data_IF_239463102675
#
_entry.id   IF_239463102675
#
_cell.length_a   1.000
_cell.length_b   1.000
_cell.length_c   1.000
_cell.angle_alpha   90.00
_cell.angle_beta   90.00
_cell.angle_gamma   90.00
#
_symmetry.space_group_name_H-M   'P 1'
#
loop_
_entity.id
_entity.type
_entity.pdbx_description
1 polymer ?
#
# COMPACT_ATOMS: atom_id res chain seq x y z
N UNK A 1 -9.43 -7.42 -37.62
CA UNK A 1 -8.50 -7.32 -36.85
C UNK A 1 -8.21 -6.25 -36.27
N UNK A 2 -9.25 -5.76 -35.34
CA UNK A 2 -9.70 -4.14 -34.69
C UNK A 2 -9.26 -4.71 -33.35
N UNK A 3 -8.33 -4.11 -32.44
CA UNK A 3 -8.21 -3.83 -30.97
C UNK A 3 -8.63 -2.46 -30.65
N UNK A 4 -9.89 -2.66 -29.95
CA UNK A 4 -10.82 -1.41 -29.16
C UNK A 4 -9.63 -1.15 -27.87
N UNK A 5 -9.20 -0.08 -27.11
CA UNK A 5 -8.63 -0.03 -26.21
C UNK A 5 -10.05 0.92 -25.68
N UNK A 6 -10.30 0.35 -24.15
CA UNK A 6 -11.15 1.49 -23.30
C UNK A 6 -10.01 2.34 -22.81
N UNK A 7 -9.49 3.65 -23.65
CA UNK A 7 -9.12 4.80 -23.48
C UNK A 7 -9.41 5.95 -24.39
N UNK A 8 -10.99 6.37 -23.89
CA UNK A 8 -11.26 7.41 -24.58
C UNK A 8 -12.05 8.03 -22.90
N UNK A 9 -11.33 8.27 -21.40
CA UNK A 9 -11.88 9.49 -20.94
C UNK A 9 -10.29 9.74 -20.05
N UNK A 10 -9.48 10.56 -20.88
CA UNK A 10 -8.78 11.87 -20.48
C UNK A 10 -8.34 12.56 -22.57
N UNK A 11 -8.38 13.75 -23.31
CA UNK A 11 -7.76 14.20 -23.99
C UNK A 11 -8.47 15.55 -23.35
N UNK A 12 -7.06 16.47 -22.97
CA UNK A 12 -6.54 17.74 -22.49
C UNK A 12 -5.22 17.69 -22.77
N UNK A 13 -4.66 16.96 -23.74
CA UNK A 13 -3.24 17.21 -24.28
C UNK A 13 -2.60 19.49 -24.97
N UNK A 14 -2.17 19.68 -24.06
CA UNK A 14 -1.25 20.81 -24.64
C UNK A 14 0.67 20.17 -24.59
N UNK A 15 0.81 19.85 -25.83
CA UNK A 15 1.95 19.28 -26.13
C UNK A 15 2.89 20.66 -26.78
N UNK A 16 3.97 20.99 -25.80
CA UNK A 16 5.28 21.35 -26.63
C UNK A 16 6.20 20.39 -26.82
N UNK A 17 7.02 20.00 -27.76
CA UNK A 17 8.01 19.00 -27.71
C UNK A 17 9.19 19.94 -27.72
N UNK A 18 10.38 19.23 -27.32
CA UNK A 18 11.66 19.96 -27.81
C UNK A 18 12.05 18.53 -28.43
N UNK A 19 13.21 19.66 -29.52
CA UNK A 19 13.74 18.72 -30.80
C UNK A 19 15.11 17.66 -29.75
N UNK A 20 15.81 17.14 -30.72
CA UNK A 20 16.95 16.61 -30.38
C UNK A 20 18.40 17.12 -30.92
N UNK A 21 19.03 17.93 -29.84
CA UNK A 21 20.73 18.18 -29.75
C UNK A 21 20.77 18.73 -28.31
N UNK A 22 21.76 18.71 -28.26
CA UNK A 22 22.66 19.11 -27.17
C UNK A 22 22.13 18.35 -25.45
N UNK A 23 22.95 17.06 -24.74
CA UNK A 23 22.86 17.00 -23.61
C UNK A 23 23.87 17.96 -22.77
N UNK A 24 22.81 18.81 -21.78
CA UNK A 24 23.38 19.53 -20.51
C UNK A 24 24.68 18.99 -20.23
N UNK A 25 25.62 19.71 -20.44
CA UNK A 25 27.07 18.72 -18.93
C UNK A 25 26.17 18.95 -17.85
N UNK A 26 26.47 18.13 -16.98
CA UNK A 26 25.74 17.81 -15.60
C UNK A 26 25.88 19.19 -14.73
N UNK A 27 25.38 19.90 -14.11
CA UNK A 27 25.82 21.05 -13.36
C UNK A 27 26.49 20.56 -12.10
N UNK A 28 27.71 21.25 -11.98
CA UNK A 28 28.71 21.13 -10.69
C UNK A 28 27.81 21.10 -9.53
N UNK A 29 28.23 19.91 -8.94
CA UNK A 29 27.46 19.57 -8.14
C UNK A 29 27.59 19.77 -6.72
N UNK A 30 26.12 20.64 -6.23
CA UNK A 30 26.59 21.28 -5.11
C UNK A 30 26.76 20.38 -3.79
N UNK A 31 27.75 20.66 -2.71
CA UNK A 31 28.42 20.38 -1.94
C UNK A 31 27.20 20.87 -0.86
N UNK A 32 27.42 19.67 0.18
CA UNK A 32 26.37 20.11 1.43
C UNK A 32 27.13 19.82 2.79
N UNK A 33 27.06 21.12 3.50
CA UNK A 33 28.10 22.04 4.68
C UNK A 33 27.54 21.27 5.47
N UNK A 34 28.32 20.12 6.39
CA UNK A 34 28.23 19.73 7.95
C UNK A 34 29.54 20.33 9.17
N UNK A 35 29.25 20.00 10.38
CA UNK A 35 30.49 20.16 10.75
C UNK A 35 30.94 19.39 12.09
N UNK A 36 32.57 19.14 11.83
CA UNK A 36 33.01 17.65 13.06
C UNK A 36 33.49 18.71 13.92
N UNK A 37 33.23 18.20 15.28
CA UNK A 37 33.60 19.21 16.32
C UNK A 37 35.72 18.24 16.74
N UNK A 38 36.38 18.92 16.77
CA UNK A 38 37.80 18.79 17.64
C UNK A 38 38.12 17.99 18.95
N UNK A 39 38.21 16.31 18.52
CA UNK A 39 38.34 16.22 19.97
C UNK A 39 39.59 15.75 21.14
N UNK A 40 40.18 15.27 21.84
CA UNK A 40 40.92 15.13 22.68
C UNK A 40 42.00 14.23 21.46
N UNK A 41 42.52 14.30 21.17
CA UNK A 41 43.88 12.94 20.19
C UNK A 41 43.41 13.34 18.67
N UNK A 42 42.59 14.29 18.08
CA UNK A 42 42.61 14.62 16.91
C UNK A 42 43.66 15.22 16.34
N UNK A 43 43.59 14.28 15.59
CA UNK A 43 44.74 15.11 14.24
C UNK A 43 43.91 15.74 13.12
N UNK A 44 44.52 16.55 11.88
CA UNK A 44 43.69 17.49 10.89
C UNK A 44 44.19 15.78 10.14
N UNK A 45 44.58 15.33 9.69
CA UNK A 45 44.84 14.47 8.89
C UNK A 45 44.03 12.93 9.22
N UNK A 46 43.85 12.81 10.22
CA UNK A 46 42.98 11.78 11.21
C UNK A 46 41.64 12.04 10.92
N UNK A 47 41.18 13.67 10.57
CA UNK A 47 39.89 14.47 10.48
C UNK A 47 39.31 14.22 9.01
N UNK A 48 40.54 14.11 8.05
CA UNK A 48 40.25 14.33 6.92
C UNK A 48 39.86 13.14 6.30
N UNK A 49 40.85 12.42 6.98
CA UNK A 49 40.66 10.84 6.71
C UNK A 49 39.24 10.10 7.21
N UNK A 50 39.15 10.51 8.60
CA UNK A 50 37.33 10.09 8.73
C UNK A 50 36.18 10.38 8.27
N UNK A 51 36.49 11.80 7.70
CA UNK A 51 35.47 12.82 7.06
C UNK A 51 35.56 11.90 5.33
N UNK A 52 36.67 11.90 5.27
CA UNK A 52 36.43 11.32 3.96
C UNK A 52 36.86 12.51 2.63
N UNK A 53 37.89 13.54 2.80
CA UNK A 53 38.20 14.57 2.54
C UNK A 53 39.47 15.01 2.44
N UNK A 54 39.91 15.78 1.65
CA UNK A 54 41.22 15.90 1.87
C UNK A 54 41.45 17.13 2.85
N UNK A 55 42.60 17.36 3.70
CA UNK A 55 42.84 17.93 4.52
C UNK A 55 43.41 19.33 3.89
N UNK A 56 43.39 19.67 2.51
CA UNK A 56 43.57 20.94 1.85
C UNK A 56 41.73 21.55 1.95
N UNK A 57 41.34 20.69 1.36
CA UNK A 57 40.17 20.92 1.47
C UNK A 57 39.21 21.09 2.65
N UNK A 58 39.67 20.83 3.90
CA UNK A 58 39.32 21.24 5.21
C UNK A 58 40.20 22.85 5.60
N UNK A 59 41.10 22.47 5.07
CA UNK A 59 41.77 24.15 4.94
C UNK A 59 41.28 25.35 4.31
N UNK A 60 40.96 24.80 3.24
CA UNK A 60 40.08 25.88 2.48
C UNK A 60 38.78 25.92 2.96
N UNK A 61 37.67 25.23 3.82
CA UNK A 61 36.49 25.49 4.17
C UNK A 61 36.80 25.89 5.26
N UNK A 62 37.91 26.00 6.22
CA UNK A 62 37.53 26.71 7.77
C UNK A 62 38.94 27.56 7.36
N UNK A 63 38.51 28.83 7.23
CA UNK A 63 39.71 30.16 6.62
C UNK A 63 39.95 30.71 8.55
N UNK A 64 41.34 30.58 8.65
CA UNK A 64 41.26 31.07 10.13
C UNK A 64 40.95 29.86 11.27
N UNK A 65 40.61 29.11 10.83
CA UNK A 65 40.46 28.09 12.40
C UNK A 65 41.43 26.93 12.39
N UNK A 66 42.43 26.99 11.18
CA UNK A 66 43.45 25.95 11.43
C UNK A 66 44.61 26.75 11.26
N UNK A 67 45.43 26.11 12.56
CA UNK A 67 47.07 26.87 12.53
C UNK A 67 47.72 26.10 11.84
N UNK A 68 48.79 27.45 11.85
CA UNK A 68 50.40 26.71 11.37
C UNK A 68 50.10 25.45 11.86
N UNK A 69 50.99 24.37 10.96
CA UNK A 69 51.67 23.08 11.20
C UNK A 69 50.31 22.04 11.08
N UNK A 70 49.03 22.36 10.43
CA UNK A 70 47.74 21.59 10.74
C UNK A 70 47.57 21.81 12.34
N UNK A 71 47.77 22.43 13.41
CA UNK A 71 47.31 22.48 14.02
C UNK A 71 46.08 23.28 14.49
N UNK A 72 45.08 22.34 15.12
CA UNK A 72 43.54 22.40 15.37
C UNK A 72 43.50 22.36 16.69
N UNK A 73 42.34 23.10 17.03
CA UNK A 73 42.00 23.72 18.95
C UNK A 73 40.86 22.80 19.18
N UNK A 74 41.03 22.20 20.59
CA UNK A 74 40.06 21.49 20.91
C UNK A 74 39.02 22.44 21.29
N UNK A 75 38.06 21.28 20.91
CA UNK A 75 35.91 22.05 20.63
C UNK A 75 35.88 22.92 19.51
N UNK A 76 36.74 23.04 18.71
CA UNK A 76 36.70 23.56 17.11
C UNK A 76 35.89 22.87 16.73
N UNK A 77 35.16 23.96 15.53
CA UNK A 77 33.73 23.03 15.05
C UNK A 77 34.52 23.14 13.35
N UNK A 78 35.22 22.47 12.97
CA UNK A 78 35.44 22.89 11.60
C UNK A 78 34.40 21.86 10.49
N UNK A 79 34.31 22.80 9.57
CA UNK A 79 33.51 22.91 8.08
C UNK A 79 34.16 21.72 7.86
N UNK A 80 32.87 20.75 7.02
CA UNK A 80 33.58 19.56 6.15
C UNK A 80 31.91 19.86 4.69
N UNK A 81 32.44 19.61 3.17
CA UNK A 81 31.76 19.92 2.82
C UNK A 81 32.36 18.53 1.60
N UNK A 82 30.56 17.75 1.44
CA UNK A 82 30.71 16.27 0.90
C UNK A 82 29.98 16.62 -0.62
N UNK A 83 30.18 15.90 -0.92
CA UNK A 83 29.19 15.38 -2.55
C UNK A 83 27.78 14.80 -1.40
N UNK A 84 26.72 14.51 -2.12
CA UNK A 84 25.55 13.79 -1.29
C UNK A 84 25.71 12.55 -1.25
N UNK A 85 26.63 12.10 -2.36
CA UNK A 85 26.50 10.99 -2.59
C UNK A 85 27.64 10.37 -1.24
N UNK A 86 28.59 10.94 -1.02
CA UNK A 86 30.09 10.18 0.33
C UNK A 86 29.30 11.38 1.47
N UNK A 87 28.12 11.72 1.83
CA UNK A 87 27.96 12.01 3.04
C UNK A 87 27.93 10.08 3.35
N UNK A 88 28.43 9.58 5.16
CA UNK A 88 28.49 8.56 5.82
C UNK A 88 26.88 8.62 5.88
N UNK A 89 26.29 7.10 5.13
CA UNK A 89 25.52 6.94 5.39
C UNK A 89 25.05 7.05 6.68
N UNK A 90 24.17 7.96 7.46
CA UNK A 90 23.70 7.52 9.01
C UNK A 90 22.78 6.81 8.95
N UNK A 91 23.45 5.53 9.90
CA UNK A 91 22.88 4.46 9.98
C UNK A 91 21.90 4.78 11.17
N UNK A 92 20.80 5.48 10.86
CA UNK A 92 19.38 5.51 11.20
C UNK A 92 19.10 4.21 11.41
N UNK A 93 19.19 3.45 12.72
CA UNK A 93 18.46 2.18 13.13
C UNK A 93 16.58 2.56 12.73
N UNK A 94 16.94 2.77 11.84
CA UNK A 94 15.02 2.80 11.95
C UNK A 94 14.29 1.57 12.33
N UNK A 95 13.61 2.12 13.38
CA UNK A 95 12.75 1.02 14.32
C UNK A 95 11.47 1.39 13.63
N UNK A 96 10.86 0.48 13.67
CA UNK A 96 9.16 0.66 12.77
C UNK A 96 8.17 -0.51 13.97
N UNK A 97 7.22 -0.27 13.67
CA UNK A 97 5.78 -0.92 14.70
C UNK A 97 5.23 -1.88 13.78
N UNK A 98 5.39 -2.70 14.36
CA UNK A 98 4.85 -4.41 13.84
C UNK A 98 3.40 -4.32 14.73
N UNK A 99 2.68 -4.96 14.54
CA UNK A 99 1.69 -5.79 14.67
C UNK A 99 1.39 -7.26 14.54
N UNK A 100 0.82 -8.49 15.84
CA UNK A 100 1.10 -9.50 15.87
C UNK A 100 -0.24 -9.92 16.35
N UNK A 101 -1.23 -11.07 15.97
CA UNK A 101 -2.46 -11.16 16.56
C UNK A 101 -1.99 -12.10 17.68
N UNK A 102 -3.08 -12.20 18.96
CA UNK A 102 -2.71 -12.99 19.92
C UNK A 102 -3.78 -13.96 19.12
N UNK A 103 -3.64 -15.28 19.65
CA UNK A 103 -3.80 -16.18 18.72
C UNK A 103 -4.65 -17.07 20.61
N UNK A 104 -5.53 -18.53 20.13
CA UNK A 104 -6.05 -18.51 21.75
C UNK A 104 -5.07 -19.54 22.35
N UNK A 105 -4.23 -19.65 23.56
CA UNK A 105 -2.92 -20.31 24.10
C UNK A 105 -2.29 -19.36 24.27
N UNK A 106 -1.87 -18.38 23.46
CA UNK A 106 -0.54 -17.57 23.83
C UNK A 106 -0.73 -16.76 24.82
N UNK A 107 0.65 -16.32 25.10
CA UNK A 107 1.15 -15.54 26.60
C UNK A 107 1.68 -14.52 25.88
N UNK A 108 1.97 -13.43 27.13
CA UNK A 108 3.03 -12.52 26.69
C UNK A 108 4.58 -13.38 26.42
N UNK A 109 4.89 -14.48 27.56
CA UNK A 109 6.13 -14.43 27.36
C UNK A 109 6.39 -15.35 26.24
N UNK A 110 5.52 -15.99 25.44
CA UNK A 110 5.39 -17.01 24.18
C UNK A 110 5.05 -15.96 22.92
N UNK A 111 4.47 -14.74 23.38
CA UNK A 111 4.85 -14.02 21.95
C UNK A 111 6.59 -13.22 22.13
N UNK A 112 6.43 -12.81 23.07
CA UNK A 112 7.83 -12.06 23.61
C UNK A 112 9.32 -12.73 23.07
N UNK A 113 9.32 -13.98 23.14
CA UNK A 113 10.12 -14.96 22.71
C UNK A 113 9.84 -15.09 21.50
N UNK A 114 9.09 -15.27 20.89
CA UNK A 114 8.66 -14.87 19.19
C UNK A 114 9.26 -14.46 18.53
N UNK A 115 8.95 -12.92 18.94
CA UNK A 115 9.31 -11.62 18.42
C UNK A 115 10.64 -11.23 18.70
N UNK A 116 11.08 -11.92 19.96
CA UNK A 116 12.61 -11.62 20.00
C UNK A 116 12.61 -10.45 21.22
N UNK A 117 11.45 -10.32 21.62
CA UNK A 117 11.67 -8.41 22.29
C UNK A 117 11.33 -9.13 23.79
N UNK A 118 11.68 -8.41 24.78
CA UNK A 118 10.78 -8.43 26.36
C UNK A 118 9.95 -8.03 26.43
N UNK A 119 9.28 -9.05 27.68
CA UNK A 119 7.38 -8.76 28.19
C UNK A 119 7.57 -7.51 28.74
N UNK A 120 8.49 -6.68 29.10
CA UNK A 120 8.54 -5.05 29.42
C UNK A 120 8.06 -4.48 28.58
N UNK A 121 9.04 -4.54 27.29
CA UNK A 121 9.01 -3.97 26.42
C UNK A 121 7.03 -3.62 25.82
N UNK A 122 7.08 -4.91 25.17
CA UNK A 122 5.34 -5.26 25.44
C UNK A 122 4.36 -4.99 25.76
N UNK A 123 4.61 -4.84 27.30
CA UNK A 123 3.86 -3.91 27.88
C UNK A 123 3.98 -2.52 27.67
N UNK A 124 4.94 -2.25 27.50
CA UNK A 124 5.03 -0.33 27.61
C UNK A 124 4.44 -0.11 26.04
N UNK A 125 4.78 -1.06 25.06
CA UNK A 125 4.27 -0.18 23.59
C UNK A 125 2.49 -0.65 23.30
N UNK A 126 2.29 -1.32 24.62
CA UNK A 126 0.71 -1.58 24.25
C UNK A 126 0.26 -1.16 25.59
N UNK A 127 0.37 -0.50 26.81
CA UNK A 127 -0.09 0.22 27.49
C UNK A 127 -0.82 -0.81 28.82
N UNK A 128 -0.07 -2.03 28.76
CA UNK A 128 -0.48 -3.11 29.40
C UNK A 128 -0.03 -3.09 30.98
N UNK A 129 -1.14 -2.91 31.88
CA UNK A 129 -0.73 -3.17 33.56
C UNK A 129 -0.52 -3.71 33.89
N UNK A 130 0.52 -3.78 35.26
CA UNK A 130 1.08 -5.47 35.57
C UNK A 130 0.62 -6.36 35.75
N UNK A 131 -0.25 -6.95 35.68
CA UNK A 131 -0.55 -8.27 35.45
C UNK A 131 -0.42 -8.72 33.74
N UNK A 132 -0.67 -8.23 32.71
CA UNK A 132 -0.17 -7.88 31.79
C UNK A 132 -1.42 -8.96 30.43
N UNK A 133 -2.88 -8.69 31.00
CA UNK A 133 -3.83 -9.65 30.33
C UNK A 133 -3.76 -9.12 29.05
N UNK A 134 -3.31 -10.21 28.41
CA UNK A 134 -3.82 -10.14 27.00
C UNK A 134 -5.45 -11.29 26.46
N UNK A 135 -5.61 -10.97 25.28
CA UNK A 135 -6.85 -11.79 25.09
C UNK A 135 -7.03 -11.99 23.74
N UNK A 136 -7.28 -13.42 23.33
CA UNK A 136 -6.94 -14.02 21.89
C UNK A 136 -7.95 -13.00 21.06
N UNK A 137 -7.23 -12.89 20.05
CA UNK A 137 -8.30 -11.93 18.72
C UNK A 137 -8.41 -10.53 18.74
N UNK A 138 -7.14 -10.03 19.96
CA UNK A 138 -6.70 -8.74 19.97
C UNK A 138 -5.24 -8.77 19.26
N UNK A 139 -4.64 -7.86 18.97
CA UNK A 139 -3.09 -7.14 18.11
C UNK A 139 -2.17 -7.00 19.75
N UNK A 140 -1.36 -7.21 19.60
CA UNK A 140 -0.33 -6.45 19.87
C UNK A 140 0.62 -6.00 18.89
N UNK A 141 0.80 -4.45 19.49
CA UNK A 141 2.04 -3.39 18.57
C UNK A 141 3.58 -3.87 19.27
N UNK A 142 4.67 -4.09 18.50
CA UNK A 142 5.88 -4.26 18.82
C UNK A 142 6.71 -3.79 17.81
N UNK A 143 7.71 -2.75 18.66
CA UNK A 143 9.10 -1.97 17.92
C UNK A 143 9.59 -3.21 17.26
N UNK A 144 10.36 -2.96 16.15
CA UNK A 144 11.35 -3.95 15.31
C UNK A 144 12.06 -2.99 15.10
N UNK A 145 13.65 -3.13 14.94
CA UNK A 145 15.07 -2.13 14.49
C UNK A 145 15.98 -2.75 13.20
N UNK A 146 16.26 -2.03 12.58
CA UNK A 146 16.78 -1.78 11.30
C UNK A 146 15.66 -1.95 10.08
N UNK A 147 15.91 -2.23 8.99
CA UNK A 147 15.08 -2.13 7.48
C UNK A 147 13.78 -2.77 7.65
N UNK A 148 12.79 -2.27 7.45
CA UNK A 148 11.20 -2.99 7.52
C UNK A 148 11.36 -3.45 5.96
N UNK A 149 11.01 -4.92 6.15
CA UNK A 149 10.48 -5.62 4.49
C UNK A 149 9.50 -5.34 4.18
N UNK A 150 9.35 -5.37 2.98
CA UNK A 150 8.46 -5.17 2.08
C UNK A 150 6.52 -5.60 2.33
N UNK A 151 6.05 -5.63 2.39
CA UNK A 151 4.58 -6.18 2.59
C UNK A 151 4.51 -7.85 1.95
N UNK A 152 4.06 -8.49 1.93
CA UNK A 152 4.35 -9.60 1.05
C UNK A 152 2.98 -10.83 1.00
N UNK A 153 2.42 -10.86 0.12
CA UNK A 153 1.59 -12.10 -0.01
C UNK A 153 2.17 -13.34 0.07
N UNK A 154 1.70 -14.09 1.15
CA UNK A 154 2.15 -15.90 1.16
C UNK A 154 1.35 -16.95 0.83
N UNK A 155 0.79 -17.61 0.04
CA UNK A 155 -0.10 -18.72 -0.20
C UNK A 155 -1.35 -18.06 -1.25
N UNK A 156 -2.20 -18.93 -0.44
CA UNK A 156 -3.64 -18.35 -1.28
C UNK A 156 -4.41 -17.38 -0.63
N UNK A 157 -5.62 -16.88 -1.15
CA UNK A 157 -6.55 -15.96 -0.38
C UNK A 157 -7.06 -16.71 0.93
N UNK A 158 -7.01 -18.20 0.07
CA UNK A 158 -8.04 -19.08 1.29
C UNK A 158 -6.39 -19.67 2.58
N UNK A 159 -5.92 -19.83 2.51
CA UNK A 159 -4.36 -20.62 2.89
C UNK A 159 -3.66 -19.85 2.92
N UNK A 160 -3.49 -18.76 3.13
CA UNK A 160 -2.22 -17.60 3.41
C UNK A 160 -1.99 -17.28 4.89
N UNK A 161 -0.82 -16.09 4.46
CA UNK A 161 -0.40 -15.07 5.19
C UNK A 161 -0.02 -14.17 4.77
N UNK A 162 -0.07 -12.63 5.46
CA UNK A 162 0.47 -11.63 5.15
C UNK A 162 1.90 -11.23 6.33
N UNK A 163 2.72 -11.47 5.32
CA UNK A 163 3.87 -10.68 5.99
C UNK A 163 4.47 -9.51 5.82
N UNK A 164 4.56 -8.44 6.79
CA UNK A 164 4.52 -7.54 7.00
C UNK A 164 3.88 -6.54 6.64
N UNK A 165 2.39 -6.68 6.76
CA UNK A 165 1.51 -6.02 6.00
C UNK A 165 1.36 -4.44 6.34
N UNK A 166 1.21 -3.47 5.40
CA UNK A 166 0.64 -2.32 5.42
C UNK A 166 -0.95 -2.14 5.65
N UNK A 167 -0.57 -1.02 6.85
CA UNK A 167 -2.53 -0.91 7.54
C UNK A 167 -2.40 0.34 6.39
N UNK A 168 -4.10 -0.39 5.86
CA UNK A 168 -4.58 0.82 5.15
C UNK A 168 -4.74 2.46 5.60
N UNK A 169 -4.97 2.73 6.65
CA UNK A 169 -4.94 3.87 7.83
C UNK A 169 -5.81 4.49 7.27
N UNK A 170 -6.50 6.16 7.90
CA UNK A 170 -7.50 6.67 6.90
C UNK A 170 -6.63 7.28 5.47
N UNK A 171 -7.12 7.80 4.91
CA UNK A 171 -7.26 8.19 3.34
C UNK A 171 -8.54 8.94 2.58
N UNK A 172 -8.51 9.70 1.69
CA UNK A 172 -9.24 10.47 1.28
C UNK A 172 -10.44 9.80 -0.19
N UNK A 173 -11.75 9.86 0.44
CA UNK A 173 -12.78 9.38 -0.27
C UNK A 173 -13.22 8.14 0.26
N UNK A 174 -12.55 7.30 1.64
CA UNK A 174 -13.11 6.30 2.32
C UNK A 174 -12.85 6.14 3.69
N UNK A 175 -13.48 5.27 4.01
CA UNK A 175 -13.85 5.18 5.61
C UNK A 175 -13.26 3.96 5.99
N UNK A 176 -12.50 3.33 6.90
CA UNK A 176 -12.44 2.34 7.35
C UNK A 176 -13.87 1.76 8.42
N UNK A 177 -14.46 0.75 7.88
CA UNK A 177 -15.26 -0.05 8.94
C UNK A 177 -14.84 -0.30 10.18
N UNK A 178 -13.74 -1.64 9.89
CA UNK A 178 -13.09 -2.37 10.87
C UNK A 178 -11.47 -1.74 10.86
N UNK A 179 -11.12 -0.72 11.28
CA UNK A 179 -9.54 -0.20 11.13
C UNK A 179 -8.34 -1.75 11.46
N UNK A 180 -8.76 -2.09 12.28
CA UNK A 180 -7.71 -3.16 12.68
C UNK A 180 -7.79 -4.88 11.85
N UNK A 181 -8.22 -4.70 10.72
CA UNK A 181 -9.14 -5.92 9.65
C UNK A 181 -8.34 -5.27 8.77
N UNK A 182 -7.46 -4.03 8.69
CA UNK A 182 -7.21 -3.16 7.51
C UNK A 182 -5.79 -3.41 6.94
N UNK A 183 -4.99 -4.57 6.73
CA UNK A 183 -3.92 -4.97 6.43
C UNK A 183 -3.92 -5.49 5.30
N UNK A 184 -2.79 -5.11 4.00
CA UNK A 184 -2.64 -4.98 2.61
C UNK A 184 -1.44 -5.57 2.17
N UNK A 185 -1.20 -5.57 1.18
CA UNK A 185 0.15 -5.58 0.31
C UNK A 185 0.22 -3.74 -0.08
N UNK A 186 1.55 -3.95 -0.24
CA UNK A 186 1.71 -2.28 -0.89
C UNK A 186 0.73 -2.36 -2.27
N UNK A 187 0.81 -2.65 -3.37
CA UNK A 187 -0.34 -2.65 -4.51
C UNK A 187 -1.68 -2.97 -4.58
N UNK A 188 -2.12 -3.85 -3.40
CA UNK A 188 -3.67 -3.26 -3.02
C UNK A 188 -3.84 -1.87 -2.74
N UNK A 189 -2.97 -1.54 -1.12
CA UNK A 189 -3.12 -0.32 -0.65
C UNK A 189 -3.04 0.89 -1.68
N UNK A 190 -2.20 0.93 -2.41
CA UNK A 190 -1.62 2.18 -3.39
C UNK A 190 -3.58 1.96 -4.79
N UNK A 191 -3.66 0.74 -5.12
CA UNK A 191 -4.54 0.78 -5.85
C UNK A 191 -6.43 1.19 -5.37
N UNK A 192 -6.23 1.36 -4.04
CA UNK A 192 -7.60 1.56 -2.95
C UNK A 192 -7.21 3.11 -2.39
N UNK A 193 -6.43 3.16 -2.53
CA UNK A 193 -5.86 5.05 -1.94
C UNK A 193 -6.05 6.18 -3.07
N UNK A 194 -5.47 4.94 -4.63
CA UNK A 194 -5.42 6.12 -5.51
C UNK A 194 -7.23 6.03 -5.98
N UNK A 195 -8.04 5.02 -6.16
CA UNK A 195 -9.06 4.91 -6.54
C UNK A 195 -10.43 5.74 -6.07
N UNK A 196 -9.95 5.53 -4.89
CA UNK A 196 -11.06 6.17 -3.82
C UNK A 196 -10.50 7.43 -3.48
N UNK A 197 -9.70 8.22 -4.15
CA UNK A 197 -9.24 9.66 -3.79
C UNK A 197 -9.54 9.79 -5.07
N UNK A 198 -9.57 9.29 -6.12
CA UNK A 198 -9.88 9.70 -7.80
C UNK A 198 -11.63 9.31 -7.91
N UNK A 199 -12.32 9.20 -7.38
CA UNK A 199 -13.94 8.84 -6.69
C UNK A 199 -14.01 10.63 -6.26
N UNK A 200 -13.12 10.61 -4.92
CA UNK A 200 -13.14 12.07 -4.74
C UNK A 200 -13.30 13.35 -6.18
N UNK A 201 -12.26 13.24 -6.56
CA UNK A 201 -12.29 14.23 -7.71
C UNK A 201 -13.27 14.18 -8.66
N UNK A 202 -13.77 12.77 -8.90
CA UNK A 202 -14.66 12.82 -10.13
C UNK A 202 -15.73 12.54 -9.75
N UNK A 203 -16.66 13.03 -8.62
CA UNK A 203 -17.99 13.17 -8.16
C UNK A 203 -17.10 14.38 -6.78
N UNK A 204 -17.59 15.15 -6.94
CA UNK A 204 -16.78 16.30 -5.81
C UNK A 204 -18.09 16.30 -4.91
N UNK A 205 -17.88 16.29 -3.61
CA UNK A 205 -19.08 16.31 -2.51
C UNK A 205 -19.71 14.99 -2.36
N UNK A 206 -19.29 13.70 -3.13
CA UNK A 206 -19.51 12.45 -2.87
C UNK A 206 -19.49 11.84 -1.33
N UNK A 207 -20.08 11.18 -1.00
CA UNK A 207 -19.91 10.56 -0.06
C UNK A 207 -18.76 9.49 0.40
N UNK A 208 -17.94 9.03 1.53
CA UNK A 208 -16.97 8.65 1.68
C UNK A 208 -17.17 7.31 1.58
N UNK A 209 -16.24 6.18 0.81
CA UNK A 209 -17.11 4.69 0.02
C UNK A 209 -16.29 4.24 1.57
N UNK A 210 -17.43 2.88 2.18
CA UNK A 210 -16.23 2.32 3.13
C UNK A 210 -16.14 1.38 2.56
N UNK A 211 -15.14 0.82 3.07
CA UNK A 211 -13.72 -0.31 3.00
C UNK A 211 -14.12 -1.23 4.25
N UNK A 212 -14.32 -2.25 4.25
CA UNK A 212 -14.40 -3.36 5.23
C UNK A 212 -13.34 -4.29 5.33
N UNK A 213 -13.66 -5.55 5.46
CA UNK A 213 -12.50 -6.40 6.04
C UNK A 213 -11.52 -6.44 4.99
N UNK A 214 -9.92 -6.76 5.20
CA UNK A 214 -9.10 -7.07 4.38
C UNK A 214 -8.66 -8.01 4.67
N UNK A 215 -7.52 -8.00 5.61
CA UNK A 215 -6.91 -9.18 6.50
C UNK A 215 -6.49 -8.42 7.97
N UNK A 216 -6.07 -9.31 8.59
CA UNK A 216 -5.50 -9.35 9.85
C UNK A 216 -3.98 -8.87 9.88
N UNK A 217 -3.16 -8.00 10.70
CA UNK A 217 -1.93 -7.63 10.66
C UNK A 217 -0.67 -9.16 9.69
N UNK A 218 -1.10 -9.99 10.12
CA UNK A 218 0.08 -11.09 9.77
C UNK A 218 -0.87 -12.12 8.94
N UNK A 219 -2.51 -11.98 8.63
CA UNK A 219 -3.44 -12.14 7.84
C UNK A 219 -3.71 -14.08 8.49
N UNK A 220 -3.45 -14.82 7.53
CA UNK A 220 -3.93 -16.12 8.23
C UNK A 220 -5.69 -16.28 8.53
N UNK A 221 -5.88 -17.36 8.99
CA UNK A 221 -7.36 -17.89 9.03
C UNK A 221 -8.22 -16.67 9.67
N UNK A 222 -9.74 -16.41 9.20
CA UNK A 222 -10.14 -15.20 9.82
C UNK A 222 -11.35 -15.62 9.53
N UNK A 223 -12.27 -15.57 10.51
CA UNK A 223 -13.45 -16.23 10.83
C UNK A 223 -14.38 -15.23 10.82
N UNK A 224 -15.66 -14.79 10.33
CA UNK A 224 -16.38 -16.14 9.65
C UNK A 224 -15.51 -15.83 8.24
N UNK A 225 -15.14 -15.57 7.77
CA UNK A 225 -14.86 -15.06 6.21
C UNK A 225 -13.47 -16.92 5.97
N UNK A 226 -14.14 -17.12 4.62
CA UNK A 226 -13.01 -18.26 4.19
C UNK A 226 -11.75 -17.65 3.71
N UNK A 227 -11.59 -16.68 2.90
CA UNK A 227 -10.81 -16.22 2.16
C UNK A 227 -9.95 -15.02 3.25
N UNK A 228 -9.65 -13.88 2.69
CA UNK A 228 -9.03 -12.54 3.77
C UNK A 228 -7.80 -13.06 4.17
N UNK A 229 -7.01 -14.09 3.68
CA UNK A 229 -5.52 -14.36 4.87
C UNK A 229 -4.18 -13.75 3.98
N UNK A 230 -4.55 -13.26 3.00
CA UNK A 230 -2.86 -12.85 2.59
C UNK A 230 -3.10 -11.82 2.47
N UNK A 231 -3.81 -10.93 2.54
CA UNK A 231 -3.95 -9.28 2.48
C UNK A 231 -4.43 -8.53 0.98
N UNK A 232 -5.06 -9.68 0.25
CA UNK A 232 -5.05 -9.26 -1.12
C UNK A 232 -6.68 -9.35 -1.22
N UNK A 233 -7.71 -9.33 -0.14
CA UNK A 233 -9.00 -9.63 -0.26
C UNK A 233 -9.55 -8.29 -0.09
N UNK A 234 -10.64 -7.62 -0.68
CA UNK A 234 -10.97 -6.39 0.24
C UNK A 234 -12.57 -6.39 -0.12
N UNK A 235 -13.57 -5.95 1.12
CA UNK A 235 -14.96 -5.91 0.75
C UNK A 235 -14.87 -4.37 1.34
N UNK A 236 -15.76 -4.27 -0.02
CA UNK A 236 -15.63 -2.95 -0.43
C UNK A 236 -17.34 -2.61 -0.29
N UNK A 237 -18.08 -1.71 0.07
CA UNK A 237 -18.99 -0.82 -0.52
C UNK A 237 -19.45 -0.17 -1.39
N UNK A 238 -21.55 -0.08 -1.35
CA UNK A 238 -21.74 0.25 -2.55
C UNK A 238 -21.82 2.01 -2.79
N UNK A 239 -21.81 2.87 -3.30
CA UNK A 239 -22.08 4.28 -3.37
C UNK A 239 -23.88 4.42 -3.50
N UNK A 240 -24.46 4.81 -2.86
CA UNK A 240 -25.86 4.80 -2.50
C UNK A 240 -26.41 6.12 -3.19
N UNK A 241 -27.52 5.71 -3.81
CA UNK A 241 -28.52 6.62 -4.64
C UNK A 241 -28.81 7.97 -2.80
N UNK A 242 -28.84 9.11 -3.78
CA UNK A 242 -29.13 10.45 -2.97
C UNK A 242 -27.88 10.58 -2.15
N UNK A 243 -26.81 10.11 -2.53
CA UNK A 243 -25.29 10.62 -1.93
C UNK A 243 -25.31 10.40 -0.43
N UNK A 244 -26.17 8.93 0.18
CA UNK A 244 -26.31 8.61 1.06
C UNK A 244 -25.00 8.18 2.13
N UNK A 245 -24.30 8.49 2.88
CA UNK A 245 -23.17 8.15 3.74
C UNK A 245 -23.37 6.75 4.55
N UNK A 246 -22.72 5.75 3.89
CA UNK A 246 -23.08 4.12 4.18
C UNK A 246 -21.95 4.28 5.71
N UNK A 247 -22.37 4.04 6.65
CA UNK A 247 -22.08 3.84 8.09
C UNK A 247 -21.41 2.34 8.44
N UNK A 248 -22.47 1.53 8.05
CA UNK A 248 -22.26 -0.27 8.65
C UNK A 248 -22.26 -0.62 7.39
N UNK A 249 -22.32 -1.12 6.29
CA UNK A 249 -22.52 -1.69 4.99
C UNK A 249 -23.56 -2.32 5.47
N UNK A 250 -24.90 -1.66 5.60
CA UNK A 250 -25.77 -2.53 5.80
C UNK A 250 -26.95 -3.42 4.47
N UNK A 251 -27.59 -4.14 4.34
CA UNK A 251 -27.98 -4.81 3.18
C UNK A 251 -29.00 -3.54 2.21
N UNK A 252 -28.31 -3.76 0.85
CA UNK A 252 -28.99 -2.73 -0.11
C UNK A 252 -29.35 -3.54 -1.20
N UNK A 253 -30.74 -3.36 -2.16
CA UNK A 253 -30.78 -3.93 -3.27
C UNK A 253 -30.80 -2.75 -4.26
N UNK A 254 -30.80 -3.33 -5.52
CA UNK A 254 -30.89 -2.50 -7.00
C UNK A 254 -30.88 -1.40 -6.98
N UNK A 255 -32.53 -0.67 -6.31
CA UNK A 255 -32.81 0.42 -6.42
C UNK A 255 -32.28 1.17 -5.56
N UNK A 256 -31.39 0.65 -4.34
CA UNK A 256 -30.85 1.75 -3.24
C UNK A 256 -29.39 2.55 -3.57
N UNK A 257 -28.70 1.82 -4.90
CA UNK A 257 -27.31 1.86 -5.40
C UNK A 257 -26.98 2.86 -6.41
N UNK A 258 -25.94 3.76 -6.36
CA UNK A 258 -25.90 4.37 -7.40
C UNK A 258 -24.71 3.83 -8.00
N UNK A 259 -25.43 3.22 -9.08
CA UNK A 259 -24.63 2.49 -10.22
C UNK A 259 -23.65 3.75 -10.93
N UNK A 260 -23.91 4.49 -11.42
CA UNK A 260 -22.19 4.92 -11.65
C UNK A 260 -21.27 5.10 -10.82
N UNK A 261 -21.12 5.72 -9.70
CA UNK A 261 -20.28 6.13 -8.57
C UNK A 261 -20.15 4.51 -8.61
N UNK A 262 -20.33 3.67 -8.61
CA UNK A 262 -20.41 2.07 -8.07
C UNK A 262 -19.53 1.61 -8.86
N UNK A 263 -20.01 1.81 -9.98
CA UNK A 263 -19.30 1.39 -11.57
C UNK A 263 -17.77 1.73 -12.09
N UNK A 264 -17.98 3.36 -11.56
CA UNK A 264 -16.71 3.92 -11.60
C UNK A 264 -15.65 3.73 -11.00
N UNK A 265 -15.71 3.83 -9.67
CA UNK A 265 -14.80 2.79 -8.32
C UNK A 265 -14.17 1.33 -9.06
N UNK A 266 -15.27 0.39 -9.22
CA UNK A 266 -14.88 -0.92 -9.78
C UNK A 266 -14.50 -0.68 -10.84
N UNK A 267 -14.41 -0.13 -11.81
CA UNK A 267 -13.49 0.02 -13.42
C UNK A 267 -11.96 0.64 -12.75
N UNK A 268 -12.30 1.47 -11.72
CA UNK A 268 -10.57 1.85 -11.24
C UNK A 268 -10.35 0.69 -10.72
N UNK A 269 -10.56 -0.12 -9.72
CA UNK A 269 -9.76 -1.12 -9.24
C UNK A 269 -9.47 -2.34 -10.31
N UNK A 270 -10.58 -2.22 -11.20
CA UNK A 270 -10.02 -3.70 -11.99
C UNK A 270 -8.82 -3.15 -13.11
N UNK A 271 -8.55 -1.86 -13.52
CA UNK A 271 -7.61 -0.89 -14.27
C UNK A 271 -6.48 -0.80 -13.72
N UNK A 272 -6.31 -0.72 -12.48
CA UNK A 272 -5.09 -0.17 -11.70
C UNK A 272 -4.54 -1.28 -11.07
N UNK A 273 -4.98 -2.67 -10.93
CA UNK A 273 -4.23 -3.69 -10.35
C UNK A 273 -4.85 -5.12 -10.91
N UNK A 274 -4.21 -6.12 -11.23
CA UNK A 274 -4.71 -7.63 -11.38
C UNK A 274 -5.70 -7.94 -10.87
N UNK A 275 -7.09 -8.22 -11.47
CA UNK A 275 -8.11 -8.88 -10.31
C UNK A 275 -8.40 -9.99 -10.99
N UNK A 276 -8.75 -11.00 -9.70
CA UNK A 276 -8.97 -12.65 -9.59
C UNK A 276 -10.22 -12.87 -9.82
N UNK A 277 -10.59 -12.12 -9.20
CA UNK A 277 -12.83 -12.37 -8.77
C UNK A 277 -12.80 -10.97 -8.28
N UNK A 278 -14.17 -10.85 -8.65
CA UNK A 278 -15.34 -9.95 -7.84
C UNK A 278 -16.52 -10.29 -7.14
N UNK A 279 -16.96 -10.37 -6.17
CA UNK A 279 -17.99 -11.41 -5.67
C UNK A 279 -18.91 -10.17 -5.60
N UNK A 280 -20.57 -10.08 -6.26
CA UNK A 280 -21.36 -9.36 -5.90
C UNK A 280 -22.70 -10.21 -5.97
N UNK A 281 -24.06 -9.60 -5.10
CA UNK A 281 -25.30 -10.78 -5.06
C UNK A 281 -25.64 -10.47 -6.50
N UNK A 282 -26.60 -11.45 -6.80
CA UNK A 282 -27.16 -12.02 -8.29
C UNK A 282 -27.85 -10.13 -9.02
N UNK A 283 -28.50 -10.14 -8.15
CA UNK A 283 -29.72 -8.54 -8.10
C UNK A 283 -28.93 -7.71 -8.53
N UNK A 284 -27.78 -7.05 -7.97
CA UNK A 284 -27.42 -6.06 -7.78
C UNK A 284 -26.51 -6.45 -9.64
N UNK A 285 -25.57 -7.76 -9.66
CA UNK A 285 -25.42 -7.40 -10.61
C UNK A 285 -25.84 -7.34 -12.43
N UNK A 286 -27.10 -7.75 -12.42
CA UNK A 286 -28.09 -7.55 -13.32
C UNK A 286 -28.39 -6.73 -13.57
N UNK A 287 -28.59 -5.45 -12.15
CA UNK A 287 -29.40 -4.19 -12.57
C UNK A 287 -28.04 -3.49 -13.13
N UNK A 288 -26.07 -3.80 -12.50
CA UNK A 288 -25.08 -2.95 -12.79
C UNK A 288 -25.12 -3.13 -14.64
N UNK A 289 -25.36 -5.10 -15.27
CA UNK A 289 -25.78 -5.05 -16.41
C UNK A 289 -26.57 -4.08 -16.98
N UNK A 290 -27.74 -4.06 -16.95
CA UNK A 290 -28.94 -3.48 -17.56
C UNK A 290 -28.72 -1.54 -17.28
N UNK A 291 -27.43 -1.65 -16.47
CA UNK A 291 -27.31 0.10 -16.28
C UNK A 291 -26.09 0.44 -17.52
N UNK A 292 -24.62 -0.29 -17.33
CA UNK A 292 -24.49 -0.21 -19.03
C UNK A 292 -24.65 -0.52 -19.83
N UNK A 293 -25.36 -1.44 -20.06
CA UNK A 293 -26.40 -1.70 -21.69
C UNK A 293 -26.69 -0.51 -21.71
N UNK A 294 -27.54 0.01 -21.32
CA UNK A 294 -28.36 1.49 -21.23
C UNK A 294 -27.20 2.67 -21.67
N UNK A 295 -26.08 3.25 -20.83
CA UNK A 295 -25.37 3.49 -21.06
C UNK A 295 -24.45 3.37 -22.33
N UNK A 296 -24.37 2.06 -22.68
CA UNK A 296 -23.34 2.14 -24.10
C UNK A 296 -22.25 2.09 -24.29
N UNK A 297 -21.68 2.74 -23.19
CA UNK A 297 -20.08 2.49 -23.24
C UNK A 297 -19.06 1.69 -23.14
N UNK A 298 -19.78 0.47 -22.59
CA UNK A 298 -19.47 -0.99 -22.56
C UNK A 298 -19.60 -1.76 -23.57
N UNK A 299 -18.44 -2.34 -24.75
CA UNK A 299 -19.00 -3.51 -25.07
C UNK A 299 -19.57 -4.45 -24.61
N UNK A 300 -20.38 -5.05 -25.42
CA UNK A 300 -21.13 -6.34 -25.20
C UNK A 300 -20.55 -7.62 -24.68
N UNK A 301 -19.23 -7.91 -25.56
CA UNK A 301 -18.12 -8.56 -25.17
C UNK A 301 -17.66 -8.60 -23.84
N UNK A 302 -17.52 -7.51 -23.84
CA UNK A 302 -16.73 -6.72 -22.50
C UNK A 302 -17.52 -7.09 -21.67
N UNK A 303 -18.94 -6.82 -21.36
CA UNK A 303 -19.99 -7.56 -20.51
C UNK A 303 -19.72 -9.13 -20.51
N UNK A 304 -20.09 -9.60 -21.28
CA UNK A 304 -20.09 -11.11 -21.02
C UNK A 304 -18.72 -11.57 -20.47
N UNK A 305 -17.59 -10.85 -20.36
CA UNK A 305 -16.82 -11.68 -19.47
C UNK A 305 -16.51 -10.91 -18.43
N UNK A 306 -17.23 -9.38 -18.37
CA UNK A 306 -17.27 -8.92 -16.63
C UNK A 306 -18.31 -9.81 -15.89
N UNK A 307 -19.86 -10.28 -16.31
CA UNK A 307 -20.63 -10.64 -15.70
C UNK A 307 -21.24 -12.18 -15.52
N UNK A 308 -21.41 -12.72 -15.06
CA UNK A 308 -21.38 -14.24 -15.02
C UNK A 308 -22.85 -14.18 -15.08
N UNK A 309 -23.79 -13.25 -14.54
CA UNK A 309 -25.15 -13.12 -15.17
C UNK A 309 -25.66 -13.11 -16.45
N UNK A 310 -24.67 -12.79 -16.96
CA UNK A 310 -24.93 -12.41 -18.87
C UNK A 310 -23.87 -13.69 -19.24
N UNK A 311 -24.37 -13.54 -21.02
CA UNK A 311 -23.15 -14.57 -22.03
C UNK A 311 -23.60 -15.82 -21.29
N UNK A 312 -22.78 -16.81 -21.75
CA UNK A 312 -23.06 -18.06 -21.13
C UNK A 312 -23.09 -18.72 -19.97
N UNK A 313 -23.25 -17.84 -18.83
CA UNK A 313 -23.06 -17.86 -17.60
C UNK A 313 -21.47 -18.18 -17.03
N UNK A 314 -20.40 -17.95 -18.06
CA UNK A 314 -19.43 -18.64 -17.79
C UNK A 314 -18.82 -17.97 -16.55
N UNK A 315 -18.13 -19.53 -16.31
CA UNK A 315 -17.57 -20.06 -14.68
C UNK A 315 -16.40 -18.96 -14.68
N UNK A 316 -15.64 -18.32 -15.88
CA UNK A 316 -14.48 -17.43 -15.57
C UNK A 316 -15.09 -15.99 -15.97
N UNK A 317 -16.01 -15.65 -15.62
CA UNK A 317 -16.56 -14.13 -15.58
C UNK A 317 -16.01 -13.42 -14.44
N UNK A 318 -15.43 -12.09 -14.77
CA UNK A 318 -14.89 -11.49 -13.35
C UNK A 318 -15.62 -11.42 -12.04
N UNK A 319 -16.85 -10.79 -12.29
CA UNK A 319 -17.91 -10.75 -11.24
C UNK A 319 -18.87 -11.44 -11.27
N UNK A 320 -19.01 -12.59 -10.09
CA UNK A 320 -19.19 -13.74 -9.89
C UNK A 320 -20.68 -13.16 -8.73
N UNK A 321 -21.80 -14.50 -8.54
CA UNK A 321 -22.26 -14.20 -8.22
C UNK A 321 -21.88 -15.04 -6.14
N UNK A 322 -21.77 -14.67 -5.37
CA UNK A 322 -22.09 -15.04 -4.28
C UNK A 322 -22.95 -14.82 -2.92
N UNK A 323 -23.74 -15.36 -2.35
CA UNK A 323 -24.47 -15.22 -1.44
C UNK A 323 -24.14 -14.18 -0.29
N UNK A 324 -25.14 -12.90 0.03
CA UNK A 324 -24.70 -12.12 1.15
C UNK A 324 -24.35 -11.13 0.79
N UNK A 325 -23.61 -10.66 -0.60
CA UNK A 325 -22.61 -9.78 -1.38
C UNK A 325 -23.68 -8.68 -1.75
N UNK A 326 -24.75 -8.88 -0.54
CA UNK A 326 -25.63 -7.41 -1.03
C UNK A 326 -24.99 -6.51 0.16
N UNK A 327 -24.32 -6.37 0.93
CA UNK A 327 -23.87 -4.94 1.71
C UNK A 327 -23.04 -4.54 1.56
N UNK A 328 -22.20 -5.67 0.81
CA UNK A 328 -20.48 -5.08 -0.03
C UNK A 328 -19.94 -5.82 -1.08
N UNK A 329 -19.23 -5.36 -2.27
CA UNK A 329 -18.94 -6.30 -2.98
C UNK A 329 -17.35 -6.51 -2.67
N UNK A 330 -17.19 -7.91 -3.03
CA UNK A 330 -15.56 -8.23 -2.15
C UNK A 330 -14.81 -8.41 -3.74
N UNK A 331 -13.27 -8.01 -3.44
CA UNK A 331 -12.69 -8.13 -4.28
C UNK A 331 -11.37 -8.36 -4.00
N UNK A 332 -11.06 -9.77 -4.94
CA UNK A 332 -9.58 -10.33 -4.80
C UNK A 332 -8.56 -9.80 -5.69
N UNK A 333 -7.58 -9.25 -5.30
CA UNK A 333 -6.31 -8.56 -6.12
C UNK A 333 -5.77 -10.03 -6.79
N UNK A 334 -4.74 -9.92 -7.93
CA UNK A 334 -4.11 -11.06 -8.20
C UNK A 334 -2.49 -11.48 -7.42
N UNK A 335 -1.44 -11.99 -7.30
CA UNK A 335 -0.21 -11.86 -6.73
C UNK A 335 0.60 -10.97 -7.55
N UNK A 336 1.10 -10.52 -7.13
CA UNK A 336 2.19 -9.31 -7.17
C UNK A 336 3.21 -10.49 -8.07
N UNK A 337 3.93 -9.79 -8.79
CA UNK A 337 5.01 -10.73 -9.58
C UNK A 337 6.52 -10.63 -8.65
N UNK A 338 6.41 -9.62 -7.78
CA UNK A 338 7.65 -9.70 -6.78
C UNK A 338 7.03 -10.96 -5.70
N UNK A 339 5.97 -11.01 -5.48
CA UNK A 339 5.56 -12.23 -4.22
C UNK A 339 5.51 -13.82 -4.67
N UNK A 340 7.00 -13.63 -4.52
CA UNK A 340 7.63 -15.32 -5.42
C UNK A 340 6.20 -16.36 -4.89
N UNK A 341 6.64 -16.32 -3.23
CA UNK A 341 5.55 -17.81 -2.47
C UNK A 341 4.21 -17.57 -2.82
N UNK A 342 3.28 -15.91 -3.46
CA UNK A 342 2.24 -16.00 -3.53
C UNK A 342 1.55 -17.04 -4.77
N UNK A 343 -0.05 -17.53 -4.25
CA UNK A 343 -0.58 -18.30 -5.35
C UNK A 343 -1.95 -18.01 -5.40
N UNK A 344 -2.64 -18.72 -5.95
CA UNK A 344 -4.19 -18.11 -6.41
C UNK A 344 -4.79 -19.20 -5.59
N UNK A 345 -6.22 -19.62 -5.52
CA UNK A 345 -7.01 -20.24 -4.92
C UNK A 345 -7.57 -21.26 -6.12
N UNK A 346 -7.04 -22.89 -6.27
CA UNK A 346 -7.68 -24.02 -7.12
C UNK A 346 -9.03 -23.56 -8.07
N UNK A 347 -8.76 -23.29 -9.20
CA UNK A 347 -9.75 -22.36 -10.21
C UNK A 347 -10.13 -20.93 -9.99
N UNK A 348 -9.61 -19.97 -9.59
CA UNK A 348 -8.97 -18.90 -9.77
C UNK A 348 -8.22 -18.59 -11.25
N UNK A 349 -9.10 -17.36 -11.97
CA UNK A 349 -8.04 -17.64 -13.13
C UNK A 349 -8.19 -16.02 -12.63
N UNK A 350 -6.92 -15.17 -13.42
CA UNK A 350 -6.61 -14.01 -13.40
C UNK A 350 -7.32 -13.48 -14.62
N UNK A 351 -8.00 -12.38 -14.66
CA UNK A 351 -8.71 -11.48 -15.79
C UNK A 351 -8.14 -10.38 -16.13
N UNK A 352 -6.98 -9.89 -17.16
CA UNK A 352 -6.25 -9.39 -17.56
C UNK A 352 -7.36 -8.42 -18.86
N UNK A 353 -7.81 -7.30 -18.13
CA UNK A 353 -8.93 -6.44 -18.94
C UNK A 353 -8.25 -5.86 -20.07
N UNK A 354 -6.83 -5.57 -19.99
CA UNK A 354 -6.23 -5.16 -20.76
C UNK A 354 -5.38 -6.36 -21.63
N UNK A 355 -4.78 -6.11 -22.67
CA UNK A 355 -3.93 -6.95 -23.67
C UNK A 355 -3.14 -6.66 -22.85
N UNK A 356 -2.00 -8.26 -22.88
CA UNK A 356 -0.87 -8.27 -22.36
C UNK A 356 -0.04 -6.89 -23.14
N UNK A 357 0.95 -6.29 -22.60
CA UNK A 357 2.13 -5.05 -23.06
C UNK A 357 2.63 -6.20 -24.44
N UNK A 358 2.47 -6.01 -25.08
CA UNK A 358 3.61 -6.70 -26.13
C UNK A 358 5.17 -6.79 -26.31
N UNK A 359 5.34 -7.92 -26.16
CA UNK A 359 7.02 -8.03 -25.83
C UNK A 359 8.33 -6.83 -26.41
#
# INVERSE_FOLDING_TARGET
>A
MTGFLLSTVFAGAVALSPTPDAWPTAPERALVASTTEVRPGDTLNGIAANEGVSVEDLRRWNPGKIGKDDLIRLGEKLTVMRAPDDLPEEKVEESWIAEVDIKPGDTLGRIAKRLNVSIADLKRWNHLGPNGVIRAGRTLRYMQHGFRPEARSVGSPTHGRLHYGVHLARGRGYRLRFPRNAYTTRPVWRTLHLCTAAMADRFPGTADILIGDISRPSGGRFPPHVSHQSGRDADVGYYLLGNVQNETMYRVGPKDIDFEKTWALMACLIEAQDVVRIYVDRAIQRAMVDYLEKRGDVPAETLDRLFAVRGDGSRNALIQHAPKHDTHFHVRFACDDVDADCSEDKGDVVVHLAPPAAP
#
